data_IF_598961964893
#
_entry.id   IF_598961964893
#
_cell.length_a   1.000
_cell.length_b   1.000
_cell.length_c   1.000
_cell.angle_alpha   90.00
_cell.angle_beta   90.00
_cell.angle_gamma   90.00
#
_symmetry.space_group_name_H-M   'P 1'
#
loop_
_entity.id
_entity.type
_entity.pdbx_description
1 polymer ?
#
# COMPACT_ATOMS: atom_id res chain seq x y z
N UNK A 1 -7.78 -1.28 23.72
CA UNK A 1 -7.44 -0.52 22.27
C UNK A 1 -6.08 -1.53 21.77
N UNK A 2 -5.24 -0.60 22.17
CA UNK A 2 -4.04 -1.54 22.02
C UNK A 2 -3.94 -2.85 21.61
N UNK A 3 -3.86 -3.76 22.36
CA UNK A 3 -4.40 -5.40 21.70
C UNK A 3 -5.43 -5.55 20.93
N UNK A 4 -6.24 -4.98 20.50
CA UNK A 4 -7.08 -5.32 19.19
C UNK A 4 -6.76 -4.73 18.17
N UNK A 5 -6.26 -3.51 18.26
CA UNK A 5 -5.30 -3.19 17.46
C UNK A 5 -3.75 -3.86 16.81
N UNK A 6 -3.42 -4.56 17.62
CA UNK A 6 -1.82 -5.38 17.68
C UNK A 6 -2.62 -6.65 16.82
N UNK A 7 -3.78 -7.43 17.29
CA UNK A 7 -3.96 -8.22 16.92
C UNK A 7 -4.78 -8.23 15.65
N UNK A 8 -5.10 -7.36 15.00
CA UNK A 8 -6.09 -6.89 13.81
C UNK A 8 -4.82 -6.52 12.65
N UNK A 9 -3.39 -6.00 13.04
CA UNK A 9 -2.42 -5.29 12.29
C UNK A 9 -1.80 -6.98 12.20
N UNK A 10 -1.79 -8.05 13.22
CA UNK A 10 -0.80 -9.29 13.19
C UNK A 10 -1.76 -10.55 12.11
N UNK A 11 -3.37 -9.85 12.04
CA UNK A 11 -3.81 -10.47 11.15
C UNK A 11 -3.91 -10.38 9.63
N UNK A 12 -3.40 -8.85 9.15
CA UNK A 12 -3.13 -8.46 8.23
C UNK A 12 -1.88 -8.88 7.66
N UNK A 13 -1.28 -8.59 8.92
CA UNK A 13 0.24 -8.83 8.14
C UNK A 13 0.27 -10.37 7.27
N UNK A 14 -0.52 -11.50 8.50
CA UNK A 14 -0.46 -12.66 8.10
C UNK A 14 -1.07 -12.90 6.71
N UNK A 15 -2.44 -12.34 6.37
CA UNK A 15 -3.13 -12.13 5.29
C UNK A 15 -2.15 -11.85 4.18
N UNK A 16 -1.53 -10.53 4.12
CA UNK A 16 -0.77 -10.26 2.99
C UNK A 16 0.43 -10.49 3.12
N UNK A 17 1.38 -11.68 3.82
CA UNK A 17 2.58 -12.50 3.55
C UNK A 17 1.89 -13.81 2.63
N UNK A 18 0.60 -14.46 2.88
CA UNK A 18 0.09 -15.65 2.18
C UNK A 18 -0.24 -15.00 1.13
N UNK A 19 -0.80 -14.10 0.73
CA UNK A 19 -1.55 -13.50 -0.65
C UNK A 19 -0.08 -12.97 -1.57
N UNK A 20 1.36 -12.93 -0.75
CA UNK A 20 2.43 -12.52 -1.53
C UNK A 20 3.11 -13.56 -1.62
N UNK A 21 3.14 -14.70 -0.82
CA UNK A 21 3.90 -15.83 -1.13
C UNK A 21 2.81 -16.59 -2.37
N UNK A 22 1.80 -16.81 -2.30
CA UNK A 22 0.98 -17.43 -3.42
C UNK A 22 0.91 -16.78 -4.85
N UNK A 23 0.93 -15.43 -5.18
CA UNK A 23 1.60 -14.66 -6.37
C UNK A 23 2.74 -15.05 -6.74
N UNK A 24 3.39 -14.99 -5.38
CA UNK A 24 5.23 -15.51 -5.85
C UNK A 24 5.26 -16.67 -6.25
N UNK A 25 4.96 -17.88 -5.96
CA UNK A 25 5.12 -18.96 -6.48
C UNK A 25 3.98 -19.11 -7.74
N UNK A 26 3.03 -18.49 -7.82
CA UNK A 26 2.64 -18.94 -9.12
C UNK A 26 3.26 -17.96 -10.46
N UNK A 27 3.72 -16.83 -9.99
CA UNK A 27 4.93 -16.47 -10.72
C UNK A 27 6.03 -17.06 -11.24
N UNK A 28 6.61 -17.65 -10.00
CA UNK A 28 7.85 -18.40 -10.56
C UNK A 28 7.06 -20.00 -10.76
N UNK A 29 5.94 -19.77 -10.66
CA UNK A 29 5.43 -21.34 -12.05
C UNK A 29 5.08 -20.87 -13.62
N UNK A 30 4.55 -19.23 -13.08
CA UNK A 30 4.47 -18.82 -15.03
C UNK A 30 6.12 -18.54 -15.84
N UNK A 31 6.37 -17.98 -15.23
CA UNK A 31 7.80 -17.39 -15.40
C UNK A 31 8.77 -18.72 -15.96
N UNK A 32 8.28 -20.38 -15.67
CA UNK A 32 8.78 -21.13 -16.31
C UNK A 32 8.27 -21.56 -17.55
N UNK A 33 6.68 -21.39 -17.76
CA UNK A 33 6.68 -21.59 -18.63
C UNK A 33 6.26 -20.64 -20.00
N UNK A 34 6.03 -18.70 -19.62
CA UNK A 34 5.58 -17.98 -20.57
C UNK A 34 6.83 -16.83 -20.30
N UNK A 35 7.80 -16.88 -19.27
CA UNK A 35 8.76 -16.04 -19.10
C UNK A 35 8.00 -15.00 -18.57
N UNK A 36 6.53 -14.46 -18.06
CA UNK A 36 6.44 -13.65 -17.48
C UNK A 36 6.54 -13.38 -16.10
N UNK A 37 7.25 -12.52 -15.89
CA UNK A 37 7.62 -11.60 -14.94
C UNK A 37 6.33 -11.33 -14.00
N UNK A 38 5.21 -10.95 -14.73
CA UNK A 38 4.62 -9.87 -13.95
C UNK A 38 3.68 -10.22 -12.80
N UNK A 39 3.65 -11.86 -12.43
CA UNK A 39 3.30 -11.94 -10.78
C UNK A 39 4.00 -12.01 -10.05
N UNK A 40 5.04 -11.88 -10.63
CA UNK A 40 6.98 -11.58 -9.57
C UNK A 40 6.83 -10.29 -8.93
N UNK A 41 6.32 -9.53 -9.91
CA UNK A 41 6.23 -7.79 -9.62
C UNK A 41 5.42 -7.60 -8.88
N UNK A 42 3.78 -8.53 -9.20
CA UNK A 42 3.15 -8.07 -8.25
C UNK A 42 3.01 -8.17 -6.87
N UNK A 43 3.38 -9.70 -6.53
CA UNK A 43 4.17 -10.35 -5.53
C UNK A 43 4.71 -8.80 -4.04
N UNK A 44 5.39 -8.15 -5.04
CA UNK A 44 5.86 -6.90 -4.22
C UNK A 44 5.04 -6.06 -3.50
N UNK A 45 4.07 -5.97 -3.97
CA UNK A 45 3.14 -4.94 -3.34
C UNK A 45 2.13 -5.44 -2.31
N UNK A 46 1.81 -6.77 -1.69
CA UNK A 46 1.45 -7.63 -0.55
C UNK A 46 2.62 -7.52 0.68
N UNK A 47 4.24 -8.05 -0.16
CA UNK A 47 5.48 -7.93 0.67
C UNK A 47 5.32 -6.75 1.38
N UNK A 48 5.53 -5.92 0.29
CA UNK A 48 5.95 -4.19 0.98
C UNK A 48 4.59 -3.67 2.07
N UNK A 49 3.68 -4.43 1.98
CA UNK A 49 2.42 -3.86 2.74
C UNK A 49 2.76 -4.72 3.75
N UNK A 50 2.93 -5.51 3.90
CA UNK A 50 3.53 -6.61 5.01
C UNK A 50 4.29 -5.93 6.18
N UNK A 51 5.85 -5.71 5.17
CA UNK A 51 6.94 -4.91 5.95
C UNK A 51 6.80 -3.66 6.53
N UNK A 52 5.63 -2.83 5.76
CA UNK A 52 5.17 -1.72 6.93
C UNK A 52 4.49 -1.93 8.32
N UNK A 53 3.50 -3.32 8.33
CA UNK A 53 2.87 -3.58 8.81
C UNK A 53 3.61 -4.38 10.60
N UNK A 54 5.10 -5.35 9.66
CA UNK A 54 6.20 -5.08 10.45
C UNK A 54 6.64 -4.22 11.42
N UNK A 55 7.00 -2.88 10.83
CA UNK A 55 7.83 -2.02 11.43
C UNK A 55 6.54 -1.17 12.36
N UNK A 56 5.40 -1.28 11.95
CA UNK A 56 4.94 -0.30 12.95
C UNK A 56 4.66 -1.32 13.84
N UNK A 57 4.32 -3.02 14.21
CA UNK A 57 4.31 -3.60 15.02
C UNK A 57 5.71 -3.13 16.27
N UNK A 58 7.22 -3.22 15.62
CA UNK A 58 7.61 -3.43 16.05
C UNK A 58 7.80 -1.59 16.74
N UNK A 59 8.00 -0.99 15.92
CA UNK A 59 7.61 0.20 16.54
C UNK A 59 6.89 0.64 17.68
N UNK A 60 5.76 -0.29 17.75
CA UNK A 60 4.66 -0.12 18.99
C UNK A 60 5.52 -0.85 19.93
N UNK A 61 5.92 -1.96 19.74
CA UNK A 61 6.41 -2.96 21.07
C UNK A 61 7.74 -1.82 21.36
N UNK A 62 8.88 -1.00 20.54
CA UNK A 62 10.03 -0.19 21.13
C UNK A 62 9.56 1.00 21.42
N UNK A 63 8.05 1.82 21.28
CA UNK A 63 8.10 3.62 21.40
C UNK A 63 6.37 3.23 21.88
N UNK A 64 5.88 2.88 22.97
CA UNK A 64 4.40 2.53 22.63
C UNK A 64 3.61 3.99 22.90
N UNK A 65 4.66 4.92 23.57
CA UNK A 65 3.57 6.19 24.07
C UNK A 65 3.96 6.93 22.53
N UNK A 66 4.97 6.68 21.80
CA UNK A 66 5.29 7.84 20.51
C UNK A 66 3.97 7.36 19.52
N UNK A 67 3.86 6.54 19.56
CA UNK A 67 2.58 5.36 18.37
C UNK A 67 1.33 5.70 18.52
N UNK A 68 0.84 5.91 19.92
CA UNK A 68 -0.67 6.41 20.71
C UNK A 68 -1.31 7.21 19.60
N UNK A 69 -1.22 8.68 19.16
CA UNK A 69 -1.65 9.28 18.44
C UNK A 69 -1.96 8.53 17.12
N UNK A 70 -0.76 7.70 16.27
CA UNK A 70 -1.34 6.61 15.31
C UNK A 70 -2.36 6.01 15.54
N UNK A 71 -2.84 5.01 16.31
CA UNK A 71 -3.62 4.33 17.13
C UNK A 71 -4.41 4.76 17.41
N UNK A 72 -5.00 5.90 18.17
CA UNK A 72 -6.08 6.67 17.53
C UNK A 72 -6.87 7.20 16.65
N UNK A 73 -5.59 7.79 15.87
CA UNK A 73 -6.21 8.35 14.55
C UNK A 73 -6.95 7.57 13.67
N UNK A 74 -6.08 5.92 13.65
CA UNK A 74 -6.37 4.78 12.73
C UNK A 74 -7.89 3.83 13.23
N UNK A 75 -8.71 4.62 14.55
CA UNK A 75 -9.60 3.98 15.72
C UNK A 75 -10.54 4.69 15.51
N UNK A 76 -10.14 6.24 16.11
CA UNK A 76 -11.62 7.63 16.33
C UNK A 76 -12.18 7.78 14.88
N UNK A 77 -13.60 7.36 14.66
CA UNK A 77 -14.74 7.68 14.25
C UNK A 77 -14.64 8.60 13.36
N UNK A 78 -14.43 9.91 14.18
CA UNK A 78 -14.21 11.43 13.50
C UNK A 78 -12.94 11.77 12.30
N UNK A 79 -11.61 10.74 13.02
CA UNK A 79 -10.48 11.22 12.13
C UNK A 79 -10.64 9.95 10.47
N UNK A 80 -11.52 9.10 11.07
CA UNK A 80 -12.19 8.18 9.79
C UNK A 80 -12.70 8.75 8.79
N UNK A 81 -14.27 9.62 9.62
CA UNK A 81 -14.80 10.30 8.65
C UNK A 81 -14.17 11.31 7.77
N UNK A 82 -13.14 11.88 8.28
CA UNK A 82 -12.62 13.02 7.47
C UNK A 82 -11.49 12.47 6.56
N UNK A 83 -11.06 11.39 7.10
CA UNK A 83 -10.04 10.69 6.16
C UNK A 83 -11.38 9.85 4.42
N UNK A 84 -12.07 9.64 4.62
CA UNK A 84 -13.07 9.03 4.01
C UNK A 84 -13.93 10.34 2.72
N UNK A 85 -14.07 11.65 3.65
CA UNK A 85 -14.48 12.69 3.00
C UNK A 85 -13.13 13.20 2.00
N UNK A 86 -12.17 13.25 2.87
CA UNK A 86 -11.03 13.57 1.90
C UNK A 86 -10.09 12.50 0.82
N UNK A 87 -10.37 11.40 1.41
CA UNK A 87 -10.33 10.54 0.08
C UNK A 87 -11.46 9.41 0.36
N UNK A 88 -13.06 9.27 -0.71
CA UNK A 88 -13.67 8.30 -0.57
C UNK A 88 -13.07 7.14 -1.17
N UNK A 89 -13.92 6.01 -0.47
CA UNK A 89 -13.70 4.93 -0.38
C UNK A 89 -13.38 4.16 -2.07
N UNK A 90 -14.17 5.12 -2.91
CA UNK A 90 -14.74 4.69 -4.34
C UNK A 90 -13.10 5.05 -4.94
N UNK A 91 -12.88 6.30 -4.96
CA UNK A 91 -12.18 7.17 -5.59
C UNK A 91 -10.59 6.27 -5.14
N UNK A 92 -10.34 6.13 -3.92
CA UNK A 92 -9.26 4.85 -3.40
C UNK A 92 -9.46 3.78 -4.03
N UNK A 93 -10.52 2.93 -4.68
CA UNK A 93 -10.55 1.53 -5.06
C UNK A 93 -10.23 1.31 -6.44
N UNK A 94 -10.66 2.82 -7.06
CA UNK A 94 -10.26 3.16 -8.72
C UNK A 94 -8.81 3.19 -9.01
N UNK A 95 -8.49 3.36 -7.89
CA UNK A 95 -7.02 4.65 -8.09
C UNK A 95 -5.82 3.06 -7.74
N UNK A 96 -6.39 2.37 -7.02
CA UNK A 96 -5.75 1.00 -6.46
C UNK A 96 -5.60 -0.21 -7.88
N UNK A 97 -7.28 0.17 -8.42
CA UNK A 97 -7.27 -0.83 -9.74
C UNK A 97 -6.53 -0.20 -10.80
N UNK A 98 -6.19 1.03 -10.62
CA UNK A 98 -5.53 1.94 -12.08
C UNK A 98 -3.66 1.57 -12.04
N UNK A 99 -3.68 1.39 -10.40
CA UNK A 99 -2.05 1.14 -10.36
C UNK A 99 -1.50 -0.24 -10.39
N UNK A 100 -3.15 -0.87 -10.61
CA UNK A 100 -2.72 -2.32 -10.59
C UNK A 100 -2.18 -2.87 -12.04
N UNK A 101 -3.31 -1.91 -12.66
CA UNK A 101 -3.11 -2.16 -14.02
C UNK A 101 -2.06 -1.74 -14.80
N UNK A 102 -1.49 -0.39 -14.27
CA UNK A 102 -0.19 0.15 -14.69
C UNK A 102 0.98 -0.41 -14.39
N UNK A 103 1.15 -1.30 -13.20
CA UNK A 103 2.22 -2.00 -12.69
C UNK A 103 2.40 -3.49 -13.28
N UNK A 104 0.77 -3.96 -13.36
CA UNK A 104 0.80 -4.99 -13.71
C UNK A 104 1.10 -5.15 -15.66
N UNK A 105 0.63 -4.13 -16.26
CA UNK A 105 1.12 -3.76 -17.71
C UNK A 105 3.02 -3.49 -17.85
N UNK A 106 3.73 -2.86 -16.79
CA UNK A 106 4.76 -2.79 -16.32
C UNK A 106 5.94 -3.65 -16.60
N UNK A 107 5.06 -4.84 -15.72
CA UNK A 107 5.84 -6.15 -15.60
C UNK A 107 5.89 -6.90 -16.92
N UNK A 108 4.45 -7.24 -17.63
CA UNK A 108 4.36 -7.89 -18.57
C UNK A 108 5.19 -7.38 -20.28
N UNK A 109 5.46 -5.91 -20.34
CA UNK A 109 6.28 -5.81 -20.97
C UNK A 109 7.42 -4.69 -20.73
N UNK A 110 8.49 -5.34 -19.93
CA UNK A 110 9.34 -4.22 -18.91
C UNK A 110 10.58 -3.77 -20.41
N UNK A 111 10.87 -4.25 -21.24
CA UNK A 111 11.66 -4.13 -22.58
C UNK A 111 11.14 -2.14 -23.05
N UNK A 112 10.09 -2.31 -23.27
CA UNK A 112 9.44 -0.59 -23.77
C UNK A 112 9.15 -0.15 -23.16
N UNK A 113 8.75 -0.43 -21.76
CA UNK A 113 8.40 0.68 -20.59
C UNK A 113 9.70 1.49 -19.90
N UNK A 114 10.83 0.24 -19.74
CA UNK A 114 12.02 1.10 -19.18
C UNK A 114 12.22 2.04 -20.15
N UNK A 115 12.69 1.62 -21.29
CA UNK A 115 12.81 2.90 -22.17
C UNK A 115 11.85 3.81 -22.57
N UNK A 116 10.34 3.40 -22.55
CA UNK A 116 9.76 4.78 -22.53
C UNK A 116 9.64 6.09 -21.42
N UNK A 117 9.94 7.22 -21.96
CA UNK A 117 9.73 8.39 -21.53
C UNK A 117 8.90 8.57 -20.42
N UNK A 118 7.61 8.48 -21.72
CA UNK A 118 6.46 9.04 -21.22
C UNK A 118 6.14 8.06 -19.94
N UNK A 119 6.11 6.76 -19.80
CA UNK A 119 5.58 6.00 -18.73
C UNK A 119 6.35 6.63 -17.64
N UNK A 120 7.61 6.75 -17.50
CA UNK A 120 8.16 7.72 -15.89
C UNK A 120 7.41 8.82 -15.95
N UNK A 121 7.54 9.71 -16.57
CA UNK A 121 6.48 10.89 -16.14
C UNK A 121 5.39 10.52 -15.90
N UNK A 122 3.81 9.85 -16.06
CA UNK A 122 2.95 8.88 -16.00
C UNK A 122 3.02 8.88 -14.36
N UNK A 123 4.30 7.78 -14.05
CA UNK A 123 4.49 7.45 -12.92
C UNK A 123 4.99 8.62 -12.11
N UNK A 124 5.71 9.61 -12.42
CA UNK A 124 6.20 10.78 -11.30
C UNK A 124 4.89 11.59 -10.96
N UNK A 125 4.11 11.79 -12.27
CA UNK A 125 2.81 12.51 -11.65
C UNK A 125 1.94 11.72 -10.87
N UNK A 126 1.43 10.68 -10.63
CA UNK A 126 0.94 9.37 -9.71
C UNK A 126 1.82 9.18 -8.78
N UNK A 127 2.86 9.45 -8.61
CA UNK A 127 4.00 9.42 -7.45
C UNK A 127 3.24 11.13 -6.77
N UNK A 128 3.61 12.05 -7.30
CA UNK A 128 3.55 13.67 -6.83
C UNK A 128 1.81 13.35 -6.41
N UNK A 129 0.92 12.44 -7.24
CA UNK A 129 -0.41 13.05 -6.44
C UNK A 129 -0.99 12.47 -5.29
N UNK A 130 0.23 10.83 -5.16
CA UNK A 130 -0.29 10.46 -4.05
C UNK A 130 0.22 11.29 -3.04
N UNK A 131 1.82 11.92 -2.96
CA UNK A 131 2.50 12.92 -2.07
C UNK A 131 1.81 14.00 -1.35
N UNK A 132 0.89 14.88 -2.52
CA UNK A 132 0.42 15.92 -1.94
C UNK A 132 -1.42 15.54 -1.66
N UNK A 133 -1.71 14.10 -1.91
CA UNK A 133 -2.42 13.69 -1.25
C UNK A 133 -2.64 13.29 0.80
N UNK A 134 -1.02 12.74 0.80
CA UNK A 134 -0.64 12.83 2.07
C UNK A 134 -0.21 13.85 2.79
N UNK A 135 0.41 15.18 1.99
CA UNK A 135 0.35 16.68 2.58
C UNK A 135 -1.01 16.97 3.45
N UNK A 136 -1.94 17.19 2.30
CA UNK A 136 -3.29 17.43 2.19
C UNK A 136 -4.08 17.25 3.43
N UNK A 137 -3.78 15.56 3.73
CA UNK A 137 -4.62 14.88 4.99
C UNK A 137 -3.40 15.29 6.18
N UNK A 138 -2.03 15.24 6.20
CA UNK A 138 -1.52 16.25 7.39
C UNK A 138 -1.66 17.50 7.88
N UNK A 139 -2.19 18.09 6.74
CA UNK A 139 -2.85 19.49 7.18
C UNK A 139 -3.85 20.03 7.30
N UNK A 140 -5.12 18.93 7.18
CA UNK A 140 -5.95 19.11 7.52
C UNK A 140 -6.57 18.28 9.31
N UNK A 141 -5.96 17.31 9.13
CA UNK A 141 -5.71 16.61 10.48
C UNK A 141 -5.00 17.27 11.89
N UNK A 142 -4.09 18.44 11.81
CA UNK A 142 -3.68 19.38 12.39
C UNK A 142 -4.52 20.37 12.33
N UNK A 143 -5.52 20.37 12.21
CA UNK A 143 -6.24 21.79 11.99
C UNK A 143 -7.75 21.06 12.70
N UNK A 144 -8.03 20.21 13.21
CA UNK A 144 -8.81 19.39 14.12
C UNK A 144 -8.95 18.61 15.30
N UNK A 145 -7.50 18.80 15.75
CA UNK A 145 -6.56 18.12 16.73
C UNK A 145 -6.57 19.48 17.84
#
# INVERSE_FOLDING_TARGET
>A
MKEKYVRTKRLHLAANLLVGMALLAGGLLLDLVDNSRALIGLSLIPFGYALGLLINLILIKRNPQGMNPLIIAENDERVMSVRNEADSVTFRGLRWALTLVFLGYTFLVPGDIFEAVGWWITFGFLFAAYMVQGIVFALNYGKQA
#
